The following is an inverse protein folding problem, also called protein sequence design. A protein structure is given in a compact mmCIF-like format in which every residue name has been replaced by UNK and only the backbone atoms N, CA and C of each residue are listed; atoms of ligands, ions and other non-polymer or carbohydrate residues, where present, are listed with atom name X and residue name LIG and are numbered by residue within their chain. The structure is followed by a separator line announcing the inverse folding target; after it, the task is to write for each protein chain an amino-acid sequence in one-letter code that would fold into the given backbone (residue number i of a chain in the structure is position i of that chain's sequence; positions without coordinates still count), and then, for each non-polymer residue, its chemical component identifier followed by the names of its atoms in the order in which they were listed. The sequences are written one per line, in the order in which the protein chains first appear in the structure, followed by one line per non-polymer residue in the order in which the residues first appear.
data_IF_557458774081
#
_entry.id   IF_557458774081
#
_cell.length_a   1.000
_cell.length_b   1.000
_cell.length_c   1.000
_cell.angle_alpha   90.00
_cell.angle_beta   90.00
_cell.angle_gamma   90.00
#
_symmetry.space_group_name_H-M   'P 1'
#
loop_
_entity.id
_entity.type
_entity.pdbx_description
1 polymer ?
#
# COMPACT_ATOMS: atom_id res chain seq x y z
N UNK A 1 24.61 -12.08 8.47
CA UNK A 1 24.46 -11.06 9.05
C UNK A 1 23.04 -10.74 8.92
N UNK A 2 22.74 -10.82 7.82
CA UNK A 2 20.85 -10.05 7.39
C UNK A 2 20.18 -10.48 7.72
N UNK A 3 19.44 -11.83 7.75
CA UNK A 3 18.61 -12.12 7.67
C UNK A 3 18.29 -12.85 9.57
N UNK A 4 19.49 -12.92 10.50
CA UNK A 4 19.32 -12.87 11.62
C UNK A 4 18.66 -11.26 12.22
N UNK A 5 19.41 -10.37 11.91
CA UNK A 5 18.84 -8.93 12.29
C UNK A 5 17.00 -8.47 11.80
N UNK A 6 17.02 -9.34 10.42
CA UNK A 6 15.98 -8.89 10.03
C UNK A 6 14.59 -9.51 10.69
N UNK A 7 15.01 -10.51 10.97
CA UNK A 7 14.21 -11.50 11.63
C UNK A 7 13.90 -11.37 13.13
N UNK A 8 14.77 -10.13 13.99
CA UNK A 8 15.03 -9.63 15.27
C UNK A 8 14.28 -8.59 14.68
N UNK A 9 14.22 -8.00 14.20
CA UNK A 9 13.39 -6.31 13.72
C UNK A 9 11.78 -6.93 13.44
N UNK A 10 11.59 -8.00 12.55
CA UNK A 10 10.57 -8.34 12.32
C UNK A 10 9.35 -8.52 13.90
N UNK A 11 10.31 -9.26 14.88
CA UNK A 11 9.61 -9.84 15.89
C UNK A 11 9.53 -8.21 16.75
N UNK A 12 10.51 -7.49 17.00
CA UNK A 12 10.48 -6.19 17.76
C UNK A 12 9.59 -5.38 16.78
N UNK A 13 8.95 -5.01 15.54
CA UNK A 13 8.28 -4.17 15.52
C UNK A 13 6.56 -4.45 15.38
N UNK A 14 6.41 -6.33 15.30
CA UNK A 14 5.10 -6.70 15.52
C UNK A 14 4.92 -7.23 17.25
N UNK A 15 5.77 -6.83 18.08
CA UNK A 15 5.56 -6.97 19.75
C UNK A 15 5.78 -5.23 20.08
N UNK A 16 6.01 -4.53 19.56
CA UNK A 16 6.37 -3.25 20.07
C UNK A 16 5.02 -2.08 19.28
N UNK A 17 5.52 -1.09 18.14
CA UNK A 17 4.96 -0.03 17.67
C UNK A 17 3.64 -0.76 16.84
N UNK A 18 3.44 -1.63 16.09
CA UNK A 18 3.36 -2.23 15.09
C UNK A 18 1.48 -2.99 15.84
N UNK A 19 1.66 -3.57 17.28
CA UNK A 19 1.24 -4.35 17.61
C UNK A 19 -0.56 -3.32 18.07
N UNK A 20 -1.40 -4.13 17.19
CA UNK A 20 -2.73 -3.46 17.37
C UNK A 20 -3.42 -3.66 18.80
N UNK A 21 -4.37 -2.75 19.22
CA UNK A 21 -5.12 -3.10 19.73
C UNK A 21 -6.70 -2.73 20.04
N UNK A 22 -7.07 -2.47 18.58
CA UNK A 22 -8.31 -2.48 18.03
C UNK A 22 -8.28 -2.55 16.74
N UNK A 23 -9.80 -3.05 16.07
CA UNK A 23 -10.01 -3.60 14.78
C UNK A 23 -9.17 -2.35 13.90
N UNK A 24 -9.83 -1.33 14.41
CA UNK A 24 -9.79 0.02 13.75
C UNK A 24 -8.20 -0.01 13.45
N UNK A 25 -7.12 -0.07 14.54
CA UNK A 25 -6.31 -0.24 13.99
C UNK A 25 -5.11 -1.13 13.17
N UNK A 26 -6.00 -2.34 13.27
CA UNK A 26 -5.78 -3.61 12.11
C UNK A 26 -6.58 -2.76 10.92
N UNK A 27 -7.53 -2.39 10.55
CA UNK A 27 -7.90 -1.57 9.36
C UNK A 27 -6.91 -0.74 8.94
N UNK A 28 -6.69 0.27 9.77
CA UNK A 28 -5.48 1.16 9.07
C UNK A 28 -4.13 1.15 8.50
N UNK A 29 -3.92 -0.41 9.34
CA UNK A 29 -2.61 -0.87 9.20
C UNK A 29 -2.88 -1.88 7.20
N UNK A 30 -4.31 -2.26 7.38
CA UNK A 30 -4.55 -3.36 5.75
C UNK A 30 -4.22 -2.24 4.89
N UNK A 31 -4.78 -1.09 5.02
CA UNK A 31 -5.08 -0.17 3.99
C UNK A 31 -3.49 0.53 3.35
N UNK A 32 -2.47 1.12 5.05
CA UNK A 32 -0.96 1.37 4.54
C UNK A 32 -0.67 -0.24 3.57
N UNK A 33 -0.82 -1.22 4.31
CA UNK A 33 -0.94 -2.67 3.32
C UNK A 33 -0.72 -2.34 1.71
N UNK A 34 -2.22 -1.85 1.60
CA UNK A 34 -2.98 -2.13 0.36
C UNK A 34 -1.42 -1.40 -1.02
N UNK A 35 -1.07 0.01 -0.15
CA UNK A 35 -0.02 0.99 -0.78
C UNK A 35 0.82 0.00 -0.49
N UNK A 36 1.99 -0.69 -0.06
CA UNK A 36 3.33 -1.33 -0.04
C UNK A 36 3.18 -1.95 -1.01
N UNK A 37 1.91 -2.78 -1.38
CA UNK A 37 2.10 -4.05 -1.81
C UNK A 37 1.36 -3.76 -3.64
N UNK A 38 0.78 -2.90 -3.76
CA UNK A 38 -0.04 -2.53 -4.88
C UNK A 38 0.31 -1.00 -5.94
N UNK A 39 0.69 -0.01 -4.72
CA UNK A 39 1.48 1.21 -4.95
C UNK A 39 2.89 1.60 -5.12
N UNK A 40 3.60 1.49 -4.24
CA UNK A 40 4.70 1.80 -4.17
C UNK A 40 5.67 1.30 -5.20
N UNK A 41 5.80 -0.16 -4.92
CA UNK A 41 6.56 -1.04 -5.70
C UNK A 41 6.31 -0.77 -7.39
N UNK A 42 5.02 -0.53 -7.75
CA UNK A 42 4.36 -0.06 -9.16
C UNK A 42 4.73 1.59 -9.75
N UNK A 43 4.94 2.04 -9.12
CA UNK A 43 5.28 3.62 -8.74
C UNK A 43 7.09 3.54 -8.78
N UNK A 44 8.06 2.23 -7.55
CA UNK A 44 9.14 2.57 -7.82
C UNK A 44 9.70 1.77 -9.69
N UNK A 45 8.83 0.88 -9.97
CA UNK A 45 9.19 0.79 -11.24
C UNK A 45 9.28 1.48 -12.23
N UNK A 46 8.04 1.78 -12.63
CA UNK A 46 7.50 3.19 -13.28
C UNK A 46 8.89 4.33 -13.55
N UNK A 47 8.77 4.78 -12.31
CA UNK A 47 10.38 5.70 -11.85
C UNK A 47 11.52 5.46 -12.58
N UNK A 48 11.92 3.79 -12.51
CA UNK A 48 13.08 3.87 -13.49
C UNK A 48 12.93 3.09 -14.96
N UNK A 49 11.89 2.98 -15.33
CA UNK A 49 10.99 2.50 -16.40
C UNK A 49 10.14 3.26 -17.04
N UNK A 50 9.92 4.61 -16.86
CA UNK A 50 8.86 5.31 -17.60
C UNK A 50 7.95 4.36 -19.13
N UNK A 51 6.78 5.09 -19.07
CA UNK A 51 5.87 4.39 -20.17
C UNK A 51 6.58 4.17 -21.35
N UNK A 52 6.92 5.56 -21.18
CA UNK A 52 7.53 5.52 -23.05
C UNK A 52 9.26 5.23 -23.15
N UNK A 53 9.89 4.27 -22.05
CA UNK A 53 10.91 4.04 -21.91
C UNK A 53 11.57 2.86 -22.96
N UNK A 54 12.64 2.94 -24.10
CA UNK A 54 12.61 2.10 -25.18
C UNK A 54 13.96 1.02 -24.66
N UNK A 55 13.92 -0.08 -25.06
CA UNK A 55 14.95 -1.02 -25.00
C UNK A 55 16.47 -0.53 -25.65
N UNK A 56 17.55 -1.51 -25.16
CA UNK A 56 18.64 -0.95 -26.12
C UNK A 56 18.91 -1.27 -27.60
N UNK A 57 17.89 -2.00 -28.17
CA UNK A 57 17.38 -2.05 -29.86
C UNK A 57 16.61 -1.04 -30.20
N UNK A 58 16.57 -0.47 -29.68
CA UNK A 58 15.54 1.13 -29.93
C UNK A 58 13.68 0.70 -29.74
N UNK A 59 13.23 -0.26 -29.42
CA UNK A 59 12.00 -1.02 -29.33
C UNK A 59 11.02 -0.20 -27.85
N UNK A 60 9.85 -0.32 -28.21
CA UNK A 60 9.08 -0.17 -26.55
C UNK A 60 9.74 -1.15 -25.73
N UNK A 61 10.05 -0.65 -24.64
CA UNK A 61 10.27 -1.56 -23.11
C UNK A 61 9.26 -2.04 -22.64
N UNK A 62 8.15 -1.60 -22.69
CA UNK A 62 6.88 -2.17 -22.54
C UNK A 62 5.61 -2.62 -24.23
N UNK A 63 6.54 -3.98 -24.72
CA UNK A 63 5.82 -4.33 -25.60
C UNK A 63 5.87 -6.11 -25.32
N UNK A 64 5.19 -6.64 -26.47
CA UNK A 64 5.29 -8.16 -26.79
C UNK A 64 4.73 -8.54 -24.79
N UNK A 65 5.10 -9.35 -24.64
CA UNK A 65 5.06 -10.01 -23.04
C UNK A 65 4.65 -9.31 -22.09
N UNK A 66 5.47 -7.96 -22.37
CA UNK A 66 5.69 -7.15 -20.84
C UNK A 66 4.65 -5.95 -21.31
N UNK A 67 3.38 -5.89 -19.95
CA UNK A 67 2.82 -4.78 -20.14
C UNK A 67 2.95 -3.61 -19.35
N UNK A 68 3.00 -2.28 -19.27
CA UNK A 68 2.98 -1.53 -18.47
C UNK A 68 2.17 -1.43 -16.88
N UNK A 69 2.47 -1.51 -15.58
CA UNK A 69 1.39 -1.40 -15.07
C UNK A 69 0.97 -0.33 -14.60
N UNK A 70 -0.11 -0.05 -13.93
CA UNK A 70 -0.62 1.51 -13.68
C UNK A 70 -0.51 0.99 -11.77
N UNK A 71 0.07 2.06 -11.22
CA UNK A 71 -0.42 2.07 -9.75
C UNK A 71 -1.59 1.95 -9.10
N UNK A 72 -2.23 1.05 -8.27
CA UNK A 72 -3.61 0.92 -7.55
C UNK A 72 -3.53 2.03 -6.23
N UNK A 73 -4.22 3.08 -6.40
CA UNK A 73 -4.51 3.59 -4.83
C UNK A 73 -5.81 2.90 -4.14
N UNK A 74 -5.74 3.08 -3.13
CA UNK A 74 -6.97 2.02 -2.27
C UNK A 74 -8.16 3.62 -2.81
N UNK A 75 -9.11 2.84 -3.07
CA UNK A 75 -10.55 3.17 -3.24
C UNK A 75 -11.58 2.68 -2.26
N UNK A 76 -12.37 4.00 -1.31
CA UNK A 76 -12.92 3.35 -0.42
C UNK A 76 -14.33 2.98 -0.78
N UNK A 77 -14.66 3.05 -2.23
CA UNK A 77 -15.99 2.54 -2.66
C UNK A 77 -15.55 1.44 -3.35
N UNK A 78 -14.61 0.97 -3.86
CA UNK A 78 -14.92 -0.17 -5.06
C UNK A 78 -14.92 -1.50 -3.60
N UNK A 79 -15.54 -2.38 -3.93
CA UNK A 79 -15.77 -3.21 -3.48
C UNK A 79 -14.45 -4.08 -3.14
N UNK A 80 -13.85 -4.47 -4.36
CA UNK A 80 -12.31 -5.35 -4.03
C UNK A 80 -10.91 -4.29 -3.17
N UNK A 81 -11.58 -3.72 -2.90
CA UNK A 81 -10.77 -2.58 -2.53
C UNK A 81 -11.02 -2.85 -0.95
N UNK A 82 -12.32 -2.69 -0.63
CA UNK A 82 -12.61 -2.90 1.01
C UNK A 82 -12.74 -4.71 1.17
N UNK A 83 -12.72 -5.10 0.13
CA UNK A 83 -12.52 -6.69 0.70
C UNK A 83 -11.36 -7.23 0.76
N UNK A 84 -10.43 -6.65 0.41
CA UNK A 84 -8.94 -6.75 0.56
C UNK A 84 -8.65 -6.35 2.17
N UNK A 85 -9.22 -4.94 2.28
CA UNK A 85 -8.92 -4.36 3.33
C UNK A 85 -9.37 -4.80 4.66
N UNK A 86 -10.52 -6.10 4.83
CA UNK A 86 -11.55 -6.26 5.60
C UNK A 86 -10.76 -7.82 5.97
N UNK A 87 -10.21 -8.42 4.67
CA UNK A 87 -9.44 -9.62 5.22
C UNK A 87 -8.36 -9.58 5.66
N UNK A 88 -7.16 -8.35 4.92
CA UNK A 88 -6.29 -8.39 5.98
C UNK A 88 -6.19 -7.96 7.54
N UNK A 89 -7.33 -6.99 7.43
CA UNK A 89 -7.86 -6.19 9.04
C UNK A 89 -7.84 -7.77 9.63
N UNK A 90 -8.76 -8.70 9.48
CA UNK A 90 -9.46 -9.86 9.97
C UNK A 90 -8.62 -10.95 10.68
N UNK A 91 -7.71 -11.18 9.41
CA UNK A 91 -6.21 -12.20 9.79
C UNK A 91 -4.89 -11.36 10.49
N UNK A 92 -4.93 -9.99 10.42
CA UNK A 92 -3.91 -9.51 11.64
C UNK A 92 -5.19 -9.28 12.92
N UNK A 93 -6.09 -9.36 13.24
CA UNK A 93 -6.97 -9.03 14.40
C UNK A 93 -6.42 -10.68 14.97
N UNK A 94 -7.08 -11.56 13.94
CA UNK A 94 -6.90 -12.86 14.73
C UNK A 94 -5.23 -13.22 15.08
N UNK A 95 -4.63 -12.75 14.58
CA UNK A 95 -2.99 -12.81 15.10
C UNK A 95 -2.58 -12.20 16.34
N UNK A 96 -3.37 -11.42 16.53
CA UNK A 96 -2.99 -10.66 17.99
C UNK A 96 -4.40 -10.63 18.96
N UNK A 97 -5.26 -11.84 18.79
CA UNK A 97 -6.66 -12.13 19.73
C UNK A 97 -7.56 -11.35 19.49
N UNK A 98 -7.58 -10.75 18.74
CA UNK A 98 -8.16 -9.59 18.58
C UNK A 98 -9.74 -10.11 18.17
N UNK A 99 -11.29 -9.54 18.32
CA UNK A 99 -12.33 -10.08 17.60
C UNK A 99 -12.30 -8.80 15.99
N UNK A 100 -12.50 -9.80 15.10
CA UNK A 100 -12.69 -9.57 13.93
C UNK A 100 -14.27 -9.05 13.72
N UNK A 101 -14.46 -8.56 12.32
CA UNK A 101 -16.26 -8.35 11.78
C UNK A 101 -16.05 -8.96 10.63
N UNK A 102 -17.38 -9.57 10.38
CA UNK A 102 -18.10 -9.78 9.85
C UNK A 102 -18.66 -8.78 9.15
N UNK A 103 -19.12 -7.65 9.08
CA UNK A 103 -19.63 -5.88 8.63
C UNK A 103 -18.82 -5.76 7.29
N UNK A 104 -19.07 -5.60 6.12
CA UNK A 104 -18.27 -4.82 5.59
C UNK A 104 -18.52 -2.99 5.82
N UNK A 105 -19.89 -2.83 6.50
CA UNK A 105 -19.80 -1.32 6.91
C UNK A 105 -19.00 -1.07 7.65
N UNK A 106 -18.06 -1.88 8.69
CA UNK A 106 -17.15 -1.63 10.25
C UNK A 106 -16.11 -1.41 9.72
N UNK A 107 -15.62 -2.24 8.19
CA UNK A 107 -14.62 -1.89 7.92
C UNK A 107 -14.35 -0.34 7.05
N UNK A 108 -15.65 -0.39 6.24
CA UNK A 108 -15.93 1.16 5.22
C UNK A 108 -15.58 2.84 6.27
N UNK A 109 -15.88 2.23 7.34
CA UNK A 109 -16.10 3.70 8.24
C UNK A 109 -14.01 3.91 8.82
N UNK A 110 -13.83 2.52 9.19
CA UNK A 110 -12.60 2.51 9.67
C UNK A 110 -11.33 3.04 8.46
N UNK A 111 -11.92 2.61 7.42
CA UNK A 111 -10.43 2.88 6.12
C UNK A 111 -10.96 4.50 5.76
N UNK A 112 -12.04 4.75 6.06
CA UNK A 112 -12.72 6.39 5.35
C UNK A 112 -11.67 7.07 6.95
N UNK A 113 -11.97 6.71 7.94
CA UNK A 113 -10.62 7.66 8.79
C UNK A 113 -9.92 8.02 8.97
N UNK A 114 -8.81 6.50 8.12
CA UNK A 114 -7.61 6.67 8.03
C UNK A 114 -7.35 7.75 6.73
N UNK A 115 -8.26 7.27 5.94
CA UNK A 115 -7.97 8.21 4.51
C UNK A 115 -7.81 9.39 4.79
N UNK A 116 -8.93 9.72 5.82
CA UNK A 116 -9.19 11.69 6.44
C UNK A 116 -7.37 12.21 6.86
N UNK A 117 -6.80 10.84 7.43
CA UNK A 117 -5.33 11.50 8.10
C UNK A 117 -3.90 11.57 7.17
N UNK A 118 -4.59 10.93 5.80
CA UNK A 118 -3.31 11.20 4.72
C UNK A 118 -3.46 12.40 4.11
N UNK A 119 -4.32 13.58 4.27
CA UNK A 119 -4.68 15.18 3.53
C UNK A 119 -3.70 15.82 4.43
N UNK A 120 -3.00 15.71 4.77
CA UNK A 120 -1.52 17.16 5.65
C UNK A 120 -0.68 16.62 5.22
N UNK A 121 0.01 16.87 4.04
CA UNK A 121 1.53 16.98 3.81
C UNK A 121 0.86 17.91 2.38
N UNK A 122 0.96 18.84 2.66
CA UNK A 122 1.14 19.84 1.37
C UNK A 122 2.81 20.26 0.76
N UNK A 123 3.14 19.45 0.21
CA UNK A 123 4.27 19.13 -0.46
C UNK A 123 4.34 20.15 -1.63
N UNK A 124 4.82 21.24 -1.39
CA UNK A 124 5.08 22.22 -2.68
C UNK A 124 5.52 22.22 -3.81
N UNK A 125 4.49 22.04 -4.52
CA UNK A 125 4.78 21.97 -6.39
C UNK A 125 6.45 22.31 -6.45
N UNK A 126 6.89 21.05 -7.26
CA UNK A 126 8.19 21.29 -7.61
C UNK A 126 7.99 21.86 -9.33
N UNK A 127 8.46 23.18 -9.95
CA UNK A 127 7.73 24.14 -11.01
C UNK A 127 8.24 22.87 -12.37
N UNK A 128 7.82 23.01 -13.08
CA UNK A 128 8.58 22.36 -14.17
C UNK A 128 9.71 23.13 -15.28
N UNK A 129 10.98 22.14 -14.77
CA UNK A 129 11.92 22.76 -15.41
C UNK A 129 11.78 22.59 -17.04
N UNK A 130 11.54 23.67 -17.69
CA UNK A 130 11.64 24.68 -18.79
C UNK A 130 12.72 24.31 -19.37
N UNK A 131 12.60 23.65 -20.38
CA UNK A 131 14.00 23.30 -21.35
C UNK A 131 13.44 24.50 -22.59
N UNK A 132 14.74 25.41 -22.50
CA UNK A 132 14.96 25.98 -24.31
C UNK A 132 16.38 26.31 -23.94
#
# INVERSE_FOLDING_TARGET
ADVAEQALRSVFDSLGPERPRSLEECASWAAALFEVLFGAPVHKLLAKFGPDSLATDGSPFWSGVKRCPRPVMLDPTDALHLRFVRAAANLRAHVYGLKGTASEQSVSVAVAATAASAVADDGEACPPMAVE
#
